data_IF_900609001216
#
_entry.id   IF_900609001216
#
_cell.length_a   1.000
_cell.length_b   1.000
_cell.length_c   1.000
_cell.angle_alpha   90.00
_cell.angle_beta   90.00
_cell.angle_gamma   90.00
#
_symmetry.space_group_name_H-M   'P 1'
#
loop_
_entity.id
_entity.type
_entity.pdbx_description
1 polymer ?
#
# COMPACT_ATOMS: atom_id res chain seq x y z
N UNK A 1 -4.86 30.42 -6.23
CA UNK A 1 -4.11 28.66 -6.46
C UNK A 1 -3.86 28.16 -5.27
N UNK A 2 -4.77 27.11 -4.62
CA UNK A 2 -4.95 26.41 -3.78
C UNK A 2 -3.63 25.38 -4.32
N UNK A 3 -2.62 25.37 -3.54
CA UNK A 3 -1.71 23.85 -3.74
C UNK A 3 -2.37 23.20 -3.26
N UNK A 4 -2.36 22.05 -4.34
CA UNK A 4 -2.48 21.00 -3.28
C UNK A 4 -1.58 20.16 -2.31
N UNK A 5 -1.68 20.88 -0.98
CA UNK A 5 -0.59 20.45 -0.47
C UNK A 5 -0.38 18.56 0.29
N UNK A 6 -0.07 18.30 -0.94
CA UNK A 6 -0.08 16.68 -0.69
C UNK A 6 0.81 16.22 0.65
N UNK A 7 0.42 15.60 1.46
CA UNK A 7 1.68 15.49 2.71
C UNK A 7 1.53 13.79 2.91
N UNK A 8 3.24 14.28 2.59
CA UNK A 8 3.88 12.85 2.19
C UNK A 8 4.43 12.55 3.97
N UNK A 9 4.46 10.87 4.46
CA UNK A 9 4.83 10.56 5.75
C UNK A 9 6.09 9.55 4.87
N UNK A 10 7.35 10.07 5.17
CA UNK A 10 8.63 9.13 4.90
C UNK A 10 9.36 8.17 5.53
N UNK A 11 9.14 6.86 5.23
CA UNK A 11 10.07 6.14 6.48
C UNK A 11 10.85 5.63 5.53
N UNK A 12 12.29 5.73 5.61
CA UNK A 12 13.76 5.43 5.10
C UNK A 12 14.34 4.20 5.88
N UNK A 13 14.55 3.16 5.07
CA UNK A 13 15.21 2.18 5.82
C UNK A 13 16.62 1.27 5.18
N UNK A 14 17.31 1.32 5.89
CA UNK A 14 19.20 0.50 5.78
C UNK A 14 19.32 -0.30 6.99
N UNK A 15 19.11 -1.57 6.29
CA UNK A 15 20.02 -3.02 7.46
C UNK A 15 21.23 -3.37 7.10
N UNK A 16 22.14 -3.14 7.33
CA UNK A 16 23.69 -3.69 7.25
C UNK A 16 23.60 -4.33 8.28
N UNK A 17 24.27 -5.85 8.25
CA UNK A 17 25.33 -6.50 9.22
C UNK A 17 26.09 -6.09 9.79
N UNK A 18 26.81 -6.30 11.11
CA UNK A 18 27.66 -5.71 11.59
C UNK A 18 28.82 -7.11 11.29
N UNK A 19 29.61 -6.50 10.37
CA UNK A 19 31.02 -7.43 10.69
C UNK A 19 32.46 -6.67 11.00
N UNK A 20 32.24 -5.91 11.38
CA UNK A 20 33.97 -5.44 11.56
C UNK A 20 33.74 -4.27 12.28
N UNK A 21 34.56 -3.04 12.58
CA UNK A 21 34.66 -1.75 13.58
C UNK A 21 34.06 -0.56 12.89
N UNK A 22 33.49 -0.71 11.91
CA UNK A 22 32.93 0.61 10.95
C UNK A 22 31.90 -0.01 10.44
N UNK A 23 30.77 0.84 10.21
CA UNK A 23 29.33 0.32 9.57
C UNK A 23 29.27 1.31 8.79
N UNK A 24 28.95 1.01 7.80
CA UNK A 24 28.73 2.42 6.58
C UNK A 24 27.03 2.18 6.30
N UNK A 25 26.39 3.71 6.25
CA UNK A 25 25.38 3.40 5.90
C UNK A 25 24.77 4.37 4.43
N UNK A 26 23.97 4.01 3.93
CA UNK A 26 23.67 4.84 2.74
C UNK A 26 24.30 4.72 1.52
N UNK A 27 25.78 3.76 1.28
CA UNK A 27 26.58 3.37 0.51
C UNK A 27 25.67 3.03 -1.10
N UNK A 28 26.09 3.60 -1.96
CA UNK A 28 25.92 2.43 -3.35
C UNK A 28 26.28 1.17 -3.38
N UNK A 29 25.67 0.08 -3.55
CA UNK A 29 25.97 -1.43 -3.83
C UNK A 29 24.73 -1.76 -4.38
N UNK A 30 25.41 -3.20 -5.36
CA UNK A 30 24.69 -4.36 -5.65
C UNK A 30 24.69 -5.71 -5.34
N UNK A 31 24.78 -5.22 -3.86
CA UNK A 31 24.78 -7.19 -3.28
C UNK A 31 23.36 -7.15 -2.98
N UNK A 32 23.70 -8.71 -3.79
CA UNK A 32 22.33 -9.25 -3.56
C UNK A 32 21.41 -8.64 -4.56
N UNK A 33 21.55 -8.58 -5.73
CA UNK A 33 20.50 -7.35 -6.49
C UNK A 33 19.32 -8.25 -6.66
N UNK A 34 17.93 -7.63 -6.32
CA UNK A 34 16.47 -8.21 -6.49
C UNK A 34 16.02 -6.57 -6.72
N UNK A 35 14.90 -6.72 -7.75
CA UNK A 35 14.64 -5.99 -8.52
C UNK A 35 12.82 -5.46 -7.21
N UNK A 36 12.39 -4.56 -6.82
CA UNK A 36 10.73 -4.47 -5.85
C UNK A 36 9.83 -4.75 -6.97
N UNK A 37 9.93 -4.28 -8.23
CA UNK A 37 9.06 -4.60 -9.76
C UNK A 37 8.87 -6.15 -9.53
N UNK A 38 9.84 -7.15 -9.29
CA UNK A 38 9.76 -8.69 -8.97
C UNK A 38 8.85 -9.03 -8.26
N UNK A 39 8.29 -9.02 -7.13
CA UNK A 39 7.44 -9.55 -5.92
C UNK A 39 6.10 -9.61 -6.92
N UNK A 40 4.59 -10.15 -6.51
CA UNK A 40 3.23 -10.01 -6.90
C UNK A 40 2.87 -8.70 -5.61
N UNK A 41 1.57 -8.45 -6.28
CA UNK A 41 0.65 -7.56 -5.15
C UNK A 41 0.72 -8.14 -3.89
N UNK A 42 0.42 -9.54 -3.86
CA UNK A 42 0.48 -10.55 -2.95
C UNK A 42 1.64 -10.04 -1.40
N UNK A 43 2.83 -10.56 -2.39
CA UNK A 43 4.18 -10.74 -1.53
C UNK A 43 4.53 -8.96 -1.38
N UNK A 44 4.11 -8.32 -2.04
CA UNK A 44 4.46 -6.83 -1.63
C UNK A 44 3.63 -6.58 -0.18
N UNK A 45 2.10 -6.80 -0.75
CA UNK A 45 1.48 -6.29 0.83
C UNK A 45 2.01 -7.32 2.12
N UNK A 46 1.82 -8.71 1.99
CA UNK A 46 2.50 -9.04 2.92
C UNK A 46 4.19 -8.50 3.38
N UNK A 47 4.86 -8.06 2.68
CA UNK A 47 6.27 -7.37 3.15
C UNK A 47 5.72 -6.30 3.88
N UNK A 48 4.83 -5.40 3.07
CA UNK A 48 3.98 -3.67 3.75
C UNK A 48 4.04 -4.27 5.68
N UNK A 49 3.08 -5.35 5.84
CA UNK A 49 2.49 -5.99 6.59
C UNK A 49 3.52 -6.59 7.33
N UNK A 50 4.76 -7.18 7.15
CA UNK A 50 5.54 -7.61 8.31
C UNK A 50 6.22 -6.34 8.47
N UNK A 51 6.97 -5.49 8.30
CA UNK A 51 7.30 -4.70 8.76
C UNK A 51 6.67 -3.95 10.27
N UNK A 52 7.18 -3.85 11.45
CA UNK A 52 5.92 -2.93 11.99
C UNK A 52 6.02 -1.42 12.13
N UNK A 53 7.15 -0.28 11.60
CA UNK A 53 6.63 0.99 11.39
C UNK A 53 6.07 0.76 10.20
N UNK A 54 5.91 0.52 9.10
CA UNK A 54 4.98 0.62 7.99
C UNK A 54 3.62 -0.12 8.52
N UNK A 55 3.07 -1.24 9.06
CA UNK A 55 1.84 -1.16 9.68
C UNK A 55 1.49 -0.64 10.49
N UNK A 56 2.25 0.42 10.90
CA UNK A 56 2.08 1.30 11.93
C UNK A 56 1.49 2.60 11.79
N UNK A 57 2.42 3.17 10.76
CA UNK A 57 2.03 4.16 9.59
C UNK A 57 0.61 3.61 9.01
N UNK A 58 -0.05 2.50 8.18
CA UNK A 58 -0.98 2.10 7.91
C UNK A 58 -2.65 2.34 8.72
N UNK A 59 -2.40 1.65 9.87
CA UNK A 59 -3.54 1.29 10.97
C UNK A 59 -3.55 2.55 11.55
N UNK A 60 -2.56 3.79 12.45
CA UNK A 60 -2.65 4.64 13.00
C UNK A 60 -2.69 6.23 12.42
N UNK A 61 -2.24 6.14 10.88
CA UNK A 61 -2.76 7.06 10.38
C UNK A 61 -3.45 7.36 9.48
N UNK A 62 -3.94 6.26 8.45
CA UNK A 62 -4.81 6.21 7.76
C UNK A 62 -6.45 5.56 8.18
N UNK A 63 -6.16 4.64 8.91
CA UNK A 63 -7.39 4.06 9.42
C UNK A 63 -7.72 4.39 10.63
N UNK A 64 -7.05 5.32 11.40
CA UNK A 64 -7.24 5.87 12.87
C UNK A 64 -7.92 4.86 13.95
N UNK A 65 -6.76 3.34 13.10
CA UNK A 65 -6.46 2.17 14.56
C UNK A 65 -5.63 2.28 15.70
N UNK A 66 -5.92 2.18 16.92
CA UNK A 66 -4.45 1.81 17.89
C UNK A 66 -3.81 0.47 17.35
N UNK A 67 -2.51 0.83 16.95
CA UNK A 67 -1.51 -0.25 16.23
C UNK A 67 -1.24 -1.51 17.26
N UNK A 68 -1.62 -1.48 18.66
CA UNK A 68 -1.08 -1.84 19.42
C UNK A 68 -2.35 -2.85 19.88
N UNK A 69 -3.50 -2.55 19.53
CA UNK A 69 -4.87 -3.27 19.53
C UNK A 69 -5.82 -3.84 18.18
N UNK A 70 -4.94 -4.39 17.02
CA UNK A 70 -5.51 -4.80 15.78
C UNK A 70 -4.72 -6.02 15.44
N UNK A 71 -5.71 -6.89 15.35
CA UNK A 71 -5.46 -7.74 14.37
C UNK A 71 -5.57 -7.40 13.45
N UNK A 72 -4.89 -8.34 12.27
CA UNK A 72 -4.73 -8.53 11.00
C UNK A 72 -4.78 -9.72 9.86
N UNK A 73 -5.30 -9.48 9.39
CA UNK A 73 -5.59 -10.89 7.87
C UNK A 73 -5.42 -10.31 6.63
N UNK A 74 -4.44 -10.79 5.98
CA UNK A 74 -4.16 -10.73 4.43
C UNK A 74 -4.66 -12.05 3.67
N UNK A 75 -5.11 -11.58 2.84
CA UNK A 75 -5.83 -12.56 1.15
C UNK A 75 -7.03 -13.14 1.68
N UNK A 76 -7.90 -12.74 2.52
CA UNK A 76 -9.05 -13.54 3.26
C UNK A 76 -10.17 -13.60 1.89
N UNK A 77 -10.24 -14.64 2.33
CA UNK A 77 -11.09 -15.89 1.46
C UNK A 77 -12.80 -15.89 2.46
N UNK A 78 -12.75 -16.97 2.29
CA UNK A 78 -13.98 -17.60 3.61
C UNK A 78 -13.20 -17.19 5.28
N UNK A 79 -14.47 -16.99 6.24
CA UNK A 79 -15.95 -16.73 6.21
C UNK A 79 -16.25 -15.61 5.41
N UNK A 80 -15.37 -14.18 5.19
CA UNK A 80 -15.75 -12.91 4.53
C UNK A 80 -16.58 -13.15 3.10
N UNK A 81 -15.63 -14.14 2.57
CA UNK A 81 -16.80 -13.93 1.10
C UNK A 81 -16.82 -15.33 0.91
N UNK A 82 -18.08 -15.65 0.82
CA UNK A 82 -18.90 -16.77 0.18
C UNK A 82 -18.28 -17.04 -1.19
N UNK A 83 -17.92 -19.01 -1.77
CA UNK A 83 -17.24 -18.84 -3.00
C UNK A 83 -18.69 -18.29 -4.12
N UNK A 84 -19.37 -17.60 -3.98
CA UNK A 84 -20.05 -17.24 -5.36
C UNK A 84 -19.65 -15.33 -5.06
N UNK A 85 -19.52 -14.70 -3.86
CA UNK A 85 -19.13 -13.51 -3.55
C UNK A 85 -17.29 -13.30 -4.35
N UNK A 86 -16.55 -14.46 -3.49
CA UNK A 86 -15.13 -14.99 -4.31
C UNK A 86 -14.85 -14.50 -5.71
N UNK A 87 -15.74 -15.42 -6.08
CA UNK A 87 -15.49 -15.40 -7.81
C UNK A 87 -16.03 -13.95 -8.29
N UNK A 88 -16.75 -13.29 -7.63
CA UNK A 88 -16.93 -11.88 -8.19
C UNK A 88 -16.17 -10.68 -7.87
N UNK A 89 -15.83 -10.76 -6.44
CA UNK A 89 -14.66 -9.90 -5.74
C UNK A 89 -13.24 -9.70 -5.78
N UNK A 90 -12.71 -11.28 -5.71
CA UNK A 90 -12.16 -11.59 -5.50
C UNK A 90 -11.51 -11.86 -3.76
N UNK A 91 -9.73 -12.24 -3.00
CA UNK A 91 -9.63 -12.18 -2.57
C UNK A 91 -9.96 -10.84 -1.55
N UNK A 92 -9.85 -10.74 -0.15
CA UNK A 92 -9.66 -9.00 0.07
C UNK A 92 -8.08 -8.88 0.53
N UNK A 93 -7.52 -8.40 -0.06
CA UNK A 93 -6.33 -8.11 0.39
C UNK A 93 -5.72 -7.85 1.92
N UNK A 94 -6.13 -6.81 2.32
CA UNK A 94 -6.23 -6.43 3.94
C UNK A 94 -7.24 -6.65 4.61
N UNK A 95 -7.22 -6.85 5.91
CA UNK A 95 -8.84 -6.81 6.83
C UNK A 95 -8.16 -6.59 8.44
N UNK A 96 -8.19 -4.95 8.78
CA UNK A 96 -7.74 -4.73 10.04
C UNK A 96 -8.92 -5.08 11.23
N UNK A 97 -8.72 -5.21 12.28
CA UNK A 97 -9.54 -6.01 13.26
C UNK A 97 -9.44 -5.31 14.34
N UNK A 98 -9.69 -4.10 15.54
CA UNK A 98 -9.85 -3.52 16.42
C UNK A 98 -9.98 -4.85 17.41
N UNK A 99 -9.32 -5.32 18.36
CA UNK A 99 -9.43 -6.68 19.13
C UNK A 99 -10.77 -6.21 20.37
N UNK A 100 -10.71 -4.54 20.55
CA UNK A 100 -12.03 -4.40 21.72
C UNK A 100 -13.18 -4.07 20.80
N UNK A 101 -13.10 -3.79 19.55
CA UNK A 101 -14.56 -3.26 18.73
C UNK A 101 -14.64 -3.29 17.27
N UNK A 102 -15.28 -4.86 17.22
CA UNK A 102 -14.85 -5.75 15.89
C UNK A 102 -16.30 -5.22 15.00
N UNK A 103 -16.63 -4.06 15.56
CA UNK A 103 -17.53 -3.40 14.65
C UNK A 103 -16.79 -2.19 13.65
N UNK A 104 -15.33 -1.92 14.01
CA UNK A 104 -14.55 -1.27 13.47
C UNK A 104 -13.88 -1.97 12.38
N UNK A 105 -14.16 -2.90 12.06
CA UNK A 105 -13.20 -3.53 11.17
C UNK A 105 -13.02 -2.87 9.67
N UNK A 106 -11.84 -2.20 9.45
CA UNK A 106 -11.17 -1.61 7.75
C UNK A 106 -10.91 -2.24 7.15
N UNK A 107 -11.06 -2.64 6.27
CA UNK A 107 -10.64 -3.43 4.89
C UNK A 107 -9.95 -2.88 3.74
N UNK A 108 -9.07 -3.54 3.24
CA UNK A 108 -8.06 -2.65 2.22
C UNK A 108 -7.76 -3.54 1.01
N UNK A 109 -8.75 -2.62 -0.24
CA UNK A 109 -7.95 -3.39 -1.55
C UNK A 109 -7.15 -2.99 -1.80
N UNK A 110 -5.59 -3.44 -2.32
CA UNK A 110 -4.12 -3.03 -2.81
C UNK A 110 -4.29 -3.10 -4.10
N UNK A 111 -3.74 -2.31 -5.20
CA UNK A 111 -3.45 -2.26 -6.36
C UNK A 111 -1.97 -1.89 -7.10
N UNK A 112 -1.30 -2.43 -7.49
CA UNK A 112 0.20 -2.29 -7.92
C UNK A 112 0.34 -1.32 -9.23
N UNK A 113 1.09 -0.19 -9.21
CA UNK A 113 1.57 0.14 -10.24
C UNK A 113 3.19 0.24 -10.15
N UNK A 114 3.61 -0.27 -11.17
CA UNK A 114 5.28 -0.55 -11.28
C UNK A 114 5.85 1.42 -12.52
N UNK A 115 6.73 1.26 -11.83
CA UNK A 115 7.50 2.47 -12.30
C UNK A 115 8.89 1.76 -12.28
N UNK A 116 9.83 2.58 -13.60
CA UNK A 116 10.79 2.15 -14.05
C UNK A 116 11.71 3.45 -14.57
N UNK A 117 12.70 3.83 -13.92
CA UNK A 117 13.76 4.78 -14.65
C UNK A 117 14.34 3.88 -15.77
N UNK A 118 14.79 4.05 -17.11
CA UNK A 118 15.20 3.85 -18.15
C UNK A 118 16.47 4.23 -17.73
N UNK A 119 17.75 3.71 -18.65
CA UNK A 119 18.98 4.73 -18.43
C UNK A 119 19.20 6.09 -18.76
N UNK A 120 18.36 6.41 -20.10
CA UNK A 120 17.91 7.44 -20.75
C UNK A 120 17.27 8.56 -19.85
N UNK A 121 17.20 8.23 -18.44
CA UNK A 121 16.01 8.73 -17.43
C UNK A 121 14.56 8.70 -18.02
N UNK A 122 14.23 8.20 -18.76
CA UNK A 122 12.60 8.18 -19.39
C UNK A 122 12.04 7.09 -18.23
N UNK A 123 10.94 7.45 -18.40
CA UNK A 123 10.05 7.22 -16.86
C UNK A 123 8.55 5.94 -17.79
N UNK A 124 8.84 4.85 -17.54
CA UNK A 124 7.72 3.86 -18.06
C UNK A 124 6.99 3.44 -16.90
N UNK A 125 5.47 3.65 -16.72
CA UNK A 125 4.76 3.86 -15.96
C UNK A 125 4.08 1.85 -16.63
N UNK A 126 3.37 1.47 -15.53
CA UNK A 126 2.51 0.35 -16.16
C UNK A 126 1.29 0.37 -16.24
N UNK A 127 0.12 0.07 -16.49
CA UNK A 127 -1.32 -0.48 -16.19
C UNK A 127 -2.29 0.64 -15.03
N UNK A 128 -2.03 1.47 -15.51
CA UNK A 128 -2.51 3.11 -14.68
C UNK A 128 -4.18 2.92 -14.72
N UNK A 129 -4.27 3.20 -15.67
CA UNK A 129 -5.53 2.75 -16.42
C UNK A 129 -6.69 1.86 -16.28
N UNK A 130 -6.29 0.45 -16.15
CA UNK A 130 -6.58 -0.63 -15.80
C UNK A 130 -6.33 -0.79 -14.29
N UNK A 131 -5.74 -0.57 -13.74
CA UNK A 131 -5.25 -0.18 -11.97
C UNK A 131 -6.98 0.23 -11.65
N UNK A 132 -6.66 1.60 -11.95
CA UNK A 132 -7.72 2.25 -11.51
C UNK A 132 -9.12 1.99 -11.76
N UNK A 133 -9.34 1.45 -13.15
CA UNK A 133 -10.84 0.32 -13.46
C UNK A 133 -11.00 -0.79 -12.36
N UNK A 134 -10.37 -1.46 -12.39
CA UNK A 134 -10.06 -2.61 -11.26
C UNK A 134 -10.29 -2.13 -9.62
N UNK A 135 -9.41 -1.34 -9.54
CA UNK A 135 -9.94 -1.08 -8.04
C UNK A 135 -10.71 -0.52 -7.50
N UNK A 136 -11.45 0.51 -8.32
CA UNK A 136 -12.71 1.02 -7.90
C UNK A 136 -14.30 0.00 -8.27
N UNK A 137 -14.11 -0.78 -9.16
CA UNK A 137 -14.99 -1.86 -9.14
C UNK A 137 -15.04 -2.56 -8.02
N UNK A 138 -13.73 -3.17 -7.38
CA UNK A 138 -13.92 -4.01 -6.51
C UNK A 138 -14.36 -2.88 -5.02
N UNK A 139 -13.41 -1.84 -5.09
CA UNK A 139 -14.20 -0.97 -3.55
C UNK A 139 -15.76 -1.07 -4.10
N UNK A 140 -16.40 -0.73 -4.97
CA UNK A 140 -17.52 -0.68 -5.12
C UNK A 140 -18.32 -1.82 -4.99
N UNK A 141 -18.07 -2.94 -5.19
CA UNK A 141 -18.33 -4.51 -4.62
C UNK A 141 -18.27 -4.72 -3.19
N UNK A 142 -17.17 -4.65 -2.65
CA UNK A 142 -16.97 -4.71 -1.19
C UNK A 142 -17.91 -3.87 -0.21
N UNK A 143 -18.22 -2.27 -0.79
CA UNK A 143 -19.06 -1.98 -0.07
C UNK A 143 -20.32 -2.04 0.49
N UNK A 144 -20.51 -2.81 -0.45
CA UNK A 144 -21.86 -3.90 0.03
C UNK A 144 -21.80 -4.16 1.47
N UNK A 145 -20.96 -4.63 1.70
CA UNK A 145 -20.52 -5.26 2.61
C UNK A 145 -20.80 -4.64 4.45
N UNK A 146 -21.03 -3.16 3.92
CA UNK A 146 -20.84 -2.10 5.19
C UNK A 146 -19.94 -2.22 6.35
N UNK A 147 -18.68 -2.52 5.70
CA UNK A 147 -17.15 -2.47 6.96
C UNK A 147 -17.55 -1.13 7.48
N UNK A 148 -16.49 -0.76 8.42
CA UNK A 148 -16.40 0.58 9.20
C UNK A 148 -15.84 1.38 7.83
N UNK A 149 -14.52 1.14 7.69
CA UNK A 149 -13.59 2.02 6.70
C UNK A 149 -13.58 1.03 5.69
N UNK A 150 -13.84 1.32 4.26
CA UNK A 150 -12.71 0.68 3.16
C UNK A 150 -12.09 1.78 2.55
N UNK A 151 -10.86 1.48 2.05
CA UNK A 151 -10.56 1.75 1.95
C UNK A 151 -9.36 1.29 0.49
N UNK A 152 -8.69 1.73 -0.42
CA UNK A 152 -8.43 1.89 -1.94
C UNK A 152 -6.72 2.35 -1.37
N UNK A 153 -5.71 1.08 -1.21
CA UNK A 153 -4.53 1.81 -1.32
C UNK A 153 -3.82 1.51 -2.73
N UNK A 154 -3.12 2.53 -3.35
CA UNK A 154 -2.29 2.01 -4.66
C UNK A 154 -0.93 2.27 -3.94
N UNK A 155 -0.63 0.63 -4.37
CA UNK A 155 1.44 0.84 -4.04
C UNK A 155 2.17 0.83 -5.81
N UNK A 156 2.77 2.25 -5.22
CA UNK A 156 3.43 2.11 -6.79
C UNK A 156 5.06 1.78 -6.33
N UNK A 157 5.34 0.63 -7.09
CA UNK A 157 6.51 0.01 -7.03
C UNK A 157 7.51 0.69 -7.80
N UNK A 158 8.48 1.51 -7.37
CA UNK A 158 9.34 2.89 -8.27
C UNK A 158 10.82 2.05 -8.09
N UNK A 159 11.59 1.82 -9.37
CA UNK A 159 12.20 1.27 -9.49
C UNK A 159 13.39 2.13 -10.06
N UNK A 160 13.99 3.45 -9.49
CA UNK A 160 14.67 4.05 -9.40
C UNK A 160 16.71 3.92 -9.40
N UNK A 161 16.91 2.99 -9.62
CA UNK A 161 18.38 2.37 -9.61
C UNK A 161 19.02 2.92 -10.60
N UNK A 162 18.20 3.86 -11.40
CA UNK A 162 19.47 4.29 -12.36
C UNK A 162 18.83 5.53 -12.49
N UNK A 163 18.45 6.95 -11.08
CA UNK A 163 18.69 7.94 -10.91
C UNK A 163 20.11 8.21 -10.13
N UNK A 164 20.86 8.69 -10.95
CA UNK A 164 22.03 9.20 -10.47
C UNK A 164 21.93 10.58 -9.60
N UNK A 165 21.81 10.73 -8.46
CA UNK A 165 21.43 12.32 -7.49
C UNK A 165 22.72 12.11 -6.63
N UNK A 166 24.01 12.19 -6.53
CA UNK A 166 24.88 12.30 -5.28
C UNK A 166 24.35 12.88 -4.22
N UNK A 167 24.88 12.75 -3.32
CA UNK A 167 23.99 12.44 -2.00
C UNK A 167 23.08 12.83 -2.09
N UNK A 168 22.05 12.41 -2.52
CA UNK A 168 20.40 12.13 -1.92
C UNK A 168 20.23 11.02 -1.57
N UNK A 169 19.58 11.06 -0.25
CA UNK A 169 19.01 9.51 0.38
C UNK A 169 17.71 9.27 -0.36
N UNK A 170 16.87 9.95 -0.70
CA UNK A 170 15.65 10.11 -1.72
C UNK A 170 15.98 9.85 -2.58
N UNK A 171 16.07 9.04 -3.58
CA UNK A 171 16.06 8.94 -5.14
C UNK A 171 14.37 8.63 -5.67
N UNK A 172 13.82 9.27 -5.95
CA UNK A 172 12.38 8.95 -7.11
C UNK A 172 12.74 9.73 -8.23
N UNK A 173 11.80 8.98 -8.87
CA UNK A 173 10.81 8.82 -10.57
C UNK A 173 10.56 10.49 -10.67
N UNK A 174 11.48 11.34 -10.61
CA UNK A 174 10.36 12.56 -11.19
C UNK A 174 9.58 13.19 -12.37
N UNK A 175 9.15 12.01 -12.77
CA UNK A 175 8.63 12.72 -14.08
C UNK A 175 6.73 12.74 -14.11
N UNK A 176 6.61 13.84 -14.79
CA UNK A 176 5.12 14.00 -15.39
C UNK A 176 4.03 12.72 -15.14
N UNK A 177 4.72 11.52 -15.70
CA UNK A 177 3.44 10.25 -15.60
C UNK A 177 3.66 9.63 -14.13
N UNK A 178 4.46 10.17 -13.18
CA UNK A 178 4.22 9.51 -11.85
C UNK A 178 3.30 10.25 -11.43
N UNK A 179 3.20 11.93 -11.42
CA UNK A 179 2.08 12.68 -10.92
C UNK A 179 0.74 12.29 -11.44
N UNK A 180 0.80 12.24 -12.33
CA UNK A 180 -0.33 11.51 -13.50
C UNK A 180 -1.22 10.42 -12.23
N UNK A 181 -0.29 9.61 -11.82
CA UNK A 181 -0.85 8.26 -10.93
C UNK A 181 -1.68 9.21 -9.70
N UNK A 182 -0.82 10.18 -8.83
CA UNK A 182 -1.72 10.47 -8.21
C UNK A 182 -3.19 11.36 -8.10
N UNK A 183 -3.38 11.38 -9.62
CA UNK A 183 -4.39 12.42 -10.39
C UNK A 183 -5.70 11.08 -10.87
N UNK A 184 -5.41 9.58 -10.08
CA UNK A 184 -6.41 8.64 -10.66
C UNK A 184 -7.78 8.79 -10.18
N UNK A 185 -8.28 9.66 -9.33
CA UNK A 185 -9.33 10.35 -9.01
C UNK A 185 -9.97 11.01 -9.76
N UNK A 186 -9.29 11.86 -10.33
CA UNK A 186 -9.80 13.01 -11.16
C UNK A 186 -10.91 12.70 -12.06
N UNK A 187 -11.03 11.82 -12.87
CA UNK A 187 -12.28 11.64 -14.16
C UNK A 187 -13.23 10.28 -13.65
N UNK A 188 -12.66 9.40 -12.77
CA UNK A 188 -13.19 8.67 -12.27
C UNK A 188 -13.58 8.76 -10.58
N UNK A 189 -14.45 8.57 -10.25
CA UNK A 189 -15.21 8.99 -8.85
C UNK A 189 -15.08 7.93 -7.84
N UNK A 190 -13.62 7.54 -7.06
CA UNK A 190 -14.15 6.68 -6.20
C UNK A 190 -15.52 7.09 -5.25
N UNK A 191 -16.18 5.86 -4.95
CA UNK A 191 -17.32 5.82 -4.30
C UNK A 191 -16.89 7.17 -2.77
N UNK A 192 -17.99 7.97 -2.73
CA UNK A 192 -18.21 8.85 -1.82
C UNK A 192 -17.30 8.94 -0.42
N UNK A 193 -18.14 7.35 0.04
CA UNK A 193 -17.47 7.29 1.45
C UNK A 193 -16.29 6.46 1.43
N UNK A 194 -15.42 5.69 0.77
CA UNK A 194 -14.66 4.86 0.41
C UNK A 194 -12.96 6.30 0.50
N UNK A 195 -11.49 5.29 1.12
CA UNK A 195 -10.78 6.30 1.15
C UNK A 195 -10.00 5.51 -0.02
N UNK A 196 -8.91 6.50 -0.31
CA UNK A 196 -7.41 6.25 -1.29
C UNK A 196 -6.92 6.96 -0.75
N UNK A 197 -5.72 6.25 -0.37
CA UNK A 197 -3.77 6.36 -0.40
C UNK A 197 -2.68 5.82 -1.22
N UNK A 198 -2.08 6.29 -1.25
CA UNK A 198 -0.84 5.99 -2.19
C UNK A 198 0.48 5.46 -1.06
N UNK A 199 1.06 4.34 -1.55
CA UNK A 199 2.19 4.12 -1.26
C UNK A 199 3.26 4.09 -2.29
N UNK A 200 4.53 4.71 -1.98
CA UNK A 200 5.49 5.07 -2.83
C UNK A 200 6.76 4.05 -1.95
N UNK A 201 6.97 2.67 -2.62
CA UNK A 201 7.75 1.90 -2.46
C UNK A 201 8.51 2.55 -3.45
N UNK A 202 10.21 2.92 -3.29
CA UNK A 202 11.28 3.09 -4.12
C UNK A 202 12.30 2.38 -3.72
N UNK A 203 12.68 1.58 -4.68
CA UNK A 203 14.34 1.34 -4.53
C UNK A 203 15.21 1.99 -5.63
N UNK A 204 15.87 2.52 -4.46
CA UNK A 204 17.29 3.62 -4.87
C UNK A 204 18.40 2.92 -5.28
N UNK A 205 18.51 1.99 -4.62
CA UNK A 205 20.04 1.11 -4.97
C UNK A 205 19.90 -0.44 -5.46
N UNK A 206 21.46 -0.84 -6.28
CA UNK A 206 20.89 -2.28 -6.61
C UNK A 206 20.97 -3.14 -5.20
N UNK A 207 20.95 -2.26 -4.02
CA UNK A 207 20.86 -3.45 -3.16
C UNK A 207 19.32 -4.22 -3.01
N UNK A 208 19.30 -5.27 -2.24
CA UNK A 208 18.33 -6.06 -1.90
C UNK A 208 17.16 -5.08 -1.51
N UNK A 209 15.48 -4.89 -1.69
CA UNK A 209 14.93 -4.04 -1.19
C UNK A 209 14.35 -4.34 0.21
N UNK A 210 14.84 -5.66 0.50
CA UNK A 210 14.38 -6.00 2.16
C UNK A 210 15.58 -5.00 2.64
N UNK A 211 16.70 -4.66 2.38
CA UNK A 211 17.55 -4.56 3.10
C UNK A 211 17.25 -2.98 2.91
N UNK A 212 17.69 -2.10 1.97
CA UNK A 212 17.14 -0.97 1.88
C UNK A 212 16.10 -0.25 0.51
N UNK A 213 15.14 0.00 1.50
CA UNK A 213 14.13 0.76 0.62
C UNK A 213 13.44 2.59 1.20
N UNK A 214 12.83 2.97 0.51
CA UNK A 214 12.23 4.17 0.63
C UNK A 214 10.59 4.07 0.83
N UNK A 215 9.66 3.95 2.00
CA UNK A 215 8.52 3.97 2.00
C UNK A 215 7.85 4.88 2.00
N UNK A 216 7.27 5.89 1.27
CA UNK A 216 6.03 7.38 1.07
C UNK A 216 4.95 6.79 1.53
N UNK A 217 4.10 7.76 1.82
CA UNK A 217 2.82 7.25 2.48
C UNK A 217 2.11 8.73 1.93
N UNK A 218 1.09 8.92 1.28
CA UNK A 218 -0.10 9.78 0.84
C UNK A 218 -1.33 9.75 0.96
N UNK A 219 -1.94 9.90 1.64
CA UNK A 219 -3.32 10.16 1.61
C UNK A 219 -4.22 11.34 0.79
N UNK A 220 -4.83 10.78 -0.19
CA UNK A 220 -5.92 11.52 -0.99
C UNK A 220 -7.30 11.95 -0.37
N UNK A 221 -7.59 10.85 0.20
CA UNK A 221 -8.82 10.78 0.53
C UNK A 221 -9.08 10.20 1.76
N UNK A 222 -9.54 10.19 2.82
CA UNK A 222 -10.04 9.84 4.14
C UNK A 222 -11.18 8.63 3.89
N UNK A 223 -11.39 7.31 4.27
CA UNK A 223 -12.84 7.19 4.08
C UNK A 223 -13.46 7.68 5.11
N UNK A 224 -14.82 7.14 4.95
CA UNK A 224 -16.18 7.64 5.93
C UNK A 224 -16.49 6.35 6.89
N UNK A 225 -16.62 6.96 7.83
CA UNK A 225 -16.89 5.79 9.21
C UNK A 225 -18.69 5.54 8.47
N UNK A 226 -18.45 3.74 8.42
CA UNK A 226 -20.52 3.52 8.27
C UNK A 226 -20.42 2.74 9.77
N UNK A 227 -21.94 2.37 9.90
CA UNK A 227 -22.14 1.34 10.91
C UNK A 227 -22.04 0.08 10.39
N UNK A 228 -21.31 -0.75 10.81
CA UNK A 228 -21.19 -2.43 9.97
C UNK A 228 -22.53 -2.77 10.86
N UNK A 229 -22.72 -3.30 9.57
CA UNK A 229 -23.85 -4.56 9.90
C UNK A 229 -23.81 -5.69 10.71
N UNK A 230 -24.56 -6.61 11.61
CA UNK A 230 -24.32 -7.70 12.14
C UNK A 230 -23.50 -8.98 10.58
N UNK A 231 -24.46 -8.67 9.83
CA UNK A 231 -23.86 -9.73 8.72
C UNK A 231 -22.52 -9.96 8.56
N UNK A 232 -22.12 -8.89 8.62
CA UNK A 232 -20.46 -8.44 8.48
C UNK A 232 -19.56 -8.90 9.66
N UNK A 233 -20.13 -7.94 10.85
CA UNK A 233 -20.28 -8.41 12.27
C UNK A 233 -19.77 -9.73 12.47
N UNK A 234 -21.18 -10.70 12.23
CA UNK A 234 -20.50 -12.00 12.65
C UNK A 234 -19.59 -13.16 11.82
N UNK A 235 -19.22 -12.35 10.28
CA UNK A 235 -18.44 -13.12 9.34
C UNK A 235 -17.35 -12.61 9.91
N UNK A 236 -17.02 -11.62 10.55
CA UNK A 236 -15.57 -11.33 11.08
C UNK A 236 -15.26 -11.87 12.72
N UNK A 237 -16.29 -11.92 13.27
CA UNK A 237 -16.03 -13.38 14.70
C UNK A 237 -15.80 -14.74 14.00
N UNK A 238 -16.18 -15.17 12.79
CA UNK A 238 -15.98 -16.02 12.27
C UNK A 238 -14.37 -16.28 11.81
N UNK A 239 -14.28 -15.54 11.34
CA UNK A 239 -12.82 -15.06 10.81
C UNK A 239 -11.87 -15.42 11.58
N UNK A 240 -11.83 -14.70 13.38
CA UNK A 240 -11.21 -14.65 14.01
C UNK A 240 -11.21 -15.99 15.33
N UNK A 241 -11.90 -16.84 15.14
CA UNK A 241 -12.41 -18.26 15.82
C UNK A 241 -11.41 -19.44 14.71
N UNK A 242 -10.93 -18.83 13.28
CA UNK A 242 -9.86 -19.93 12.84
C UNK A 242 -8.50 -19.78 13.29
#
# INVERSE_FOLDING_TARGET
MNEDLRVFRTVVSHTVPITGNEVKLFNESNKNESSVTDLTEQEIVKWIFAQNELRYVITEQICDLNFQDIDYKLEVKEPLLNKQEQKIIGDIDAVLIPKNNIEQTVIIEFKRIKVSTLQDNSVKTNKLVTTRKKGFSQIKKLRKFNYFKTYLGVIIEDDSRNVKSPNTILRNSNDPAVDSIFDINKDDKLENDAGLFFINLTQPTGENFELRFNFGLNIDKYASEIEQNNFTTEKIKNLLNK
#
